data_IF_096611024705
#
_entry.id   IF_096611024705
#
_cell.length_a   1.000
_cell.length_b   1.000
_cell.length_c   1.000
_cell.angle_alpha   90.00
_cell.angle_beta   90.00
_cell.angle_gamma   90.00
#
_symmetry.space_group_name_H-M   'P 1'
#
loop_
_entity.id
_entity.type
_entity.pdbx_description
1 polymer ?
#
# COMPACT_ATOMS: atom_id res chain seq x y z
N UNK A 1 -10.60 -8.82 -8.78
CA UNK A 1 -11.29 -8.26 -8.31
C UNK A 1 -12.32 -7.06 -8.56
N UNK A 2 -11.50 -6.49 -9.63
CA UNK A 2 -12.78 -5.49 -10.46
C UNK A 2 -13.95 -6.23 -10.57
N UNK A 3 -13.94 -6.80 -11.26
CA UNK A 3 -15.34 -8.03 -11.87
C UNK A 3 -15.95 -8.50 -11.08
N UNK A 4 -15.10 -8.61 -9.76
CA UNK A 4 -15.80 -9.31 -8.56
C UNK A 4 -16.48 -8.66 -7.81
N UNK A 5 -16.00 -7.29 -7.55
CA UNK A 5 -16.57 -5.69 -7.27
C UNK A 5 -17.80 -5.55 -8.00
N UNK A 6 -17.51 -5.44 -9.26
CA UNK A 6 -18.76 -4.89 -10.28
C UNK A 6 -19.91 -5.75 -10.31
N UNK A 7 -19.77 -7.12 -10.58
CA UNK A 7 -20.62 -8.65 -10.03
C UNK A 7 -21.25 -7.75 -8.51
N UNK A 8 -20.82 -7.66 -7.70
CA UNK A 8 -21.29 -7.70 -6.21
C UNK A 8 -22.11 -6.21 -6.54
N UNK A 9 -21.57 -5.32 -6.89
CA UNK A 9 -22.33 -3.49 -6.89
C UNK A 9 -23.72 -3.62 -7.65
N UNK A 10 -23.74 -4.43 -8.71
CA UNK A 10 -24.81 -4.27 -9.92
C UNK A 10 -26.02 -4.99 -9.23
N UNK A 11 -25.60 -5.71 -8.07
CA UNK A 11 -26.90 -6.69 -7.18
C UNK A 11 -27.26 -5.96 -5.73
N UNK A 12 -27.85 -5.24 -5.79
CA UNK A 12 -27.98 -4.67 -4.35
C UNK A 12 -28.48 -5.67 -3.20
N UNK A 13 -29.06 -7.05 -3.84
CA UNK A 13 -29.58 -8.23 -2.60
C UNK A 13 -28.36 -9.11 -2.90
N UNK A 14 -27.09 -9.06 -2.92
CA UNK A 14 -26.37 -10.14 -3.26
C UNK A 14 -25.46 -10.23 -2.02
N UNK A 15 -25.68 -11.66 -1.28
CA UNK A 15 -25.09 -11.62 -0.32
C UNK A 15 -23.83 -11.81 0.07
N UNK A 16 -22.98 -11.87 -1.34
CA UNK A 16 -21.56 -12.02 -1.46
C UNK A 16 -20.46 -12.08 -0.60
N UNK A 17 -19.78 -12.94 0.29
CA UNK A 17 -18.89 -12.44 1.12
C UNK A 17 -18.00 -11.24 1.27
N UNK A 18 -17.47 -10.42 2.05
CA UNK A 18 -16.46 -9.81 2.31
C UNK A 18 -14.82 -11.11 1.92
N UNK A 19 -13.99 -10.05 1.47
CA UNK A 19 -13.19 -11.11 0.76
C UNK A 19 -11.83 -10.46 1.41
N UNK A 20 -10.62 -10.68 1.46
CA UNK A 20 -9.53 -10.16 1.48
C UNK A 20 -7.88 -11.25 0.68
N UNK A 21 -7.95 -11.20 -0.42
CA UNK A 21 -7.04 -11.75 -1.44
C UNK A 21 -5.73 -10.86 -0.91
N UNK A 22 -4.96 -11.58 -0.55
CA UNK A 22 -3.54 -11.73 -0.80
C UNK A 22 -2.50 -12.75 -1.80
N UNK A 23 -1.68 -11.85 -2.70
CA UNK A 23 -1.20 -12.08 -3.72
C UNK A 23 1.10 -11.79 -3.58
N UNK A 24 1.13 -11.83 -4.91
CA UNK A 24 2.38 -11.29 -5.01
C UNK A 24 1.89 -10.91 -6.59
N UNK A 25 3.01 -10.25 -7.14
CA UNK A 25 2.83 -9.75 -8.74
C UNK A 25 3.88 -10.01 -9.36
N UNK A 26 4.16 -10.23 -10.47
CA UNK A 26 5.26 -10.17 -11.47
C UNK A 26 5.82 -8.45 -11.49
N UNK A 27 7.07 -8.40 -12.08
CA UNK A 27 7.04 -6.91 -11.96
C UNK A 27 6.42 -6.07 -12.59
N UNK A 28 5.64 -5.40 -12.36
CA UNK A 28 5.18 -4.39 -13.26
C UNK A 28 4.48 -2.94 -12.26
N UNK A 29 4.80 -2.00 -13.64
CA UNK A 29 4.45 -0.22 -13.09
C UNK A 29 2.96 -0.05 -13.22
N UNK A 30 2.30 0.52 -12.24
CA UNK A 30 0.71 0.30 -11.89
C UNK A 30 0.85 2.23 -12.07
N UNK A 31 -0.26 2.97 -12.83
CA UNK A 31 -0.79 4.12 -13.01
C UNK A 31 -1.62 4.57 -12.18
N UNK A 32 -1.72 4.89 -11.28
CA UNK A 32 -3.71 5.27 -10.63
C UNK A 32 -3.95 6.27 -11.59
N UNK A 33 -5.30 6.68 -10.75
CA UNK A 33 -5.87 7.65 -11.41
C UNK A 33 -5.35 8.98 -11.18
N UNK A 34 -4.51 9.40 -10.52
CA UNK A 34 -3.57 10.85 -10.30
C UNK A 34 -2.60 10.40 -11.22
N UNK A 35 -2.40 9.37 -11.56
CA UNK A 35 -1.24 9.12 -12.66
C UNK A 35 -0.57 10.41 -13.72
N UNK A 36 0.34 10.92 -13.28
CA UNK A 36 0.94 11.80 -14.62
C UNK A 36 2.22 11.20 -15.43
N UNK A 37 2.34 11.40 -16.51
CA UNK A 37 3.58 10.81 -17.67
C UNK A 37 4.90 11.60 -16.77
N UNK A 38 4.94 12.92 -16.41
CA UNK A 38 6.16 13.59 -15.38
C UNK A 38 6.47 12.56 -14.46
N UNK A 39 5.97 11.56 -13.70
CA UNK A 39 6.70 11.06 -12.66
C UNK A 39 6.99 9.76 -13.07
N UNK A 40 7.09 9.25 -14.73
CA UNK A 40 7.57 8.06 -14.69
C UNK A 40 9.02 8.61 -15.37
N UNK A 41 9.98 8.19 -14.74
CA UNK A 41 11.68 8.54 -15.35
C UNK A 41 11.79 8.36 -16.46
N UNK A 42 11.04 7.21 -17.39
CA UNK A 42 11.63 6.76 -18.59
C UNK A 42 10.61 6.93 -19.48
N UNK A 43 10.88 5.91 -20.44
CA UNK A 43 9.86 6.03 -21.93
C UNK A 43 9.29 4.41 -21.72
N UNK A 44 8.21 4.32 -21.94
CA UNK A 44 7.17 2.70 -21.56
C UNK A 44 7.77 2.20 -22.94
N UNK A 45 8.36 0.65 -22.82
CA UNK A 45 8.52 -0.06 -21.59
C UNK A 45 9.03 0.61 -20.31
N UNK A 46 9.46 0.40 -19.13
CA UNK A 46 9.89 0.34 -18.12
C UNK A 46 11.08 -0.66 -18.29
N UNK A 47 12.69 -0.19 -17.19
CA UNK A 47 13.18 -0.52 -17.45
C UNK A 47 13.48 -2.34 -16.95
N UNK A 48 14.54 -3.01 -18.09
CA UNK A 48 14.48 -4.50 -18.31
C UNK A 48 13.21 -5.19 -18.40
N UNK A 49 12.23 -4.55 -19.67
CA UNK A 49 10.84 -4.64 -20.07
C UNK A 49 9.91 -4.52 -19.17
N UNK A 50 9.64 -3.63 -18.02
CA UNK A 50 8.65 -4.06 -17.18
C UNK A 50 7.61 -3.31 -17.81
N UNK A 51 5.94 -3.99 -17.54
CA UNK A 51 5.69 -3.24 -18.39
C UNK A 51 4.76 -1.88 -17.52
N UNK A 52 4.28 -0.64 -18.13
CA UNK A 52 3.40 0.31 -17.04
C UNK A 52 1.73 0.07 -17.63
N UNK A 53 1.52 -0.54 -16.40
CA UNK A 53 -0.53 -0.26 -16.78
C UNK A 53 -1.37 0.52 -15.67
N UNK A 54 -1.93 1.00 -16.83
CA UNK A 54 -3.12 1.79 -15.97
C UNK A 54 -4.45 1.03 -15.60
N UNK A 55 -4.80 1.76 -14.00
CA UNK A 55 -5.52 1.29 -13.36
C UNK A 55 -6.30 2.58 -12.56
N UNK A 56 -7.83 2.65 -12.05
CA UNK A 56 -8.23 2.79 -11.59
C UNK A 56 -8.45 2.88 -10.27
N UNK A 57 -7.07 2.82 -9.43
CA UNK A 57 -6.81 2.80 -8.51
C UNK A 57 -6.45 4.00 -8.16
N UNK A 58 -7.02 4.93 -6.48
CA UNK A 58 -6.29 5.64 -6.02
C UNK A 58 -4.77 5.68 -6.02
N UNK A 59 -4.11 7.24 -6.17
CA UNK A 59 -2.70 7.10 -6.10
C UNK A 59 -2.11 7.81 -7.59
N UNK A 60 -0.80 7.89 -7.72
CA UNK A 60 -0.29 8.10 -8.47
C UNK A 60 0.78 6.80 -9.02
N UNK A 61 1.92 6.39 -10.16
CA UNK A 61 2.43 5.89 -10.31
C UNK A 61 3.28 5.12 -8.62
N UNK A 62 3.36 3.62 -9.04
CA UNK A 62 4.31 2.80 -7.86
C UNK A 62 4.60 1.64 -8.64
N UNK A 63 5.28 0.72 -8.03
CA UNK A 63 5.79 -0.71 -8.55
C UNK A 63 5.52 -1.42 -7.41
N UNK A 64 5.11 -3.21 -8.30
CA UNK A 64 4.88 -3.97 -7.73
C UNK A 64 5.72 -5.11 -8.11
N UNK A 65 6.21 -6.10 -7.85
CA UNK A 65 6.96 -6.99 -7.76
C UNK A 65 7.35 -8.01 -6.45
N UNK A 66 7.87 -9.56 -7.09
CA UNK A 66 8.23 -9.98 -6.80
C UNK A 66 8.75 -10.07 -4.49
N UNK A 67 8.59 -10.38 -3.96
CA UNK A 67 8.75 -10.34 -2.01
C UNK A 67 8.18 -8.76 -1.91
N UNK A 68 6.70 -8.36 -2.46
CA UNK A 68 6.13 -7.78 -1.72
C UNK A 68 4.56 -8.62 -1.55
N UNK A 69 3.95 -8.41 -0.22
CA UNK A 69 3.03 -8.83 -0.36
C UNK A 69 1.55 -7.57 -0.35
N UNK A 70 1.14 -7.85 -1.63
CA UNK A 70 -0.25 -7.39 -2.13
C UNK A 70 -1.56 -7.88 -1.30
N UNK A 71 -1.95 -7.09 -0.60
CA UNK A 71 -3.45 -7.50 -0.22
C UNK A 71 -4.70 -6.51 -0.86
N UNK A 72 -5.87 -6.97 -1.16
CA UNK A 72 -7.29 -6.58 -1.14
C UNK A 72 -8.31 -6.91 -0.84
N UNK A 73 -8.30 -6.31 0.04
CA UNK A 73 -9.56 -6.18 0.77
C UNK A 73 -11.19 -5.76 0.24
N UNK A 74 -11.91 -6.90 -0.32
CA UNK A 74 -12.85 -6.65 -1.41
C UNK A 74 -14.26 -6.77 -0.21
N UNK A 75 -14.61 -5.68 0.34
CA UNK A 75 -15.66 -4.87 1.35
C UNK A 75 -17.06 -4.14 0.82
N UNK A 76 -17.98 -4.78 1.30
CA UNK A 76 -19.35 -4.00 1.41
C UNK A 76 -19.02 -2.73 2.94
N UNK A 77 -18.58 -1.31 2.06
CA UNK A 77 -18.60 -0.38 3.61
C UNK A 77 -20.01 -0.01 4.18
N UNK A 78 -20.92 -0.34 3.02
CA UNK A 78 -22.51 -0.03 3.90
C UNK A 78 -22.31 -1.12 5.09
N UNK A 79 -22.43 -2.24 4.06
CA UNK A 79 -22.57 -3.52 5.40
C UNK A 79 -22.15 -3.32 6.59
N UNK A 80 -20.71 -3.05 6.28
CA UNK A 80 -19.57 -2.88 7.61
C UNK A 80 -20.14 -1.66 8.37
N UNK A 81 -20.62 -0.96 8.13
CA UNK A 81 -21.42 0.24 8.75
C UNK A 81 -20.27 1.91 8.93
N UNK A 82 -18.95 1.70 8.19
CA UNK A 82 -18.00 2.68 8.01
C UNK A 82 -17.87 3.11 6.75
N UNK A 83 -17.22 4.93 7.06
CA UNK A 83 -17.09 5.45 5.54
C UNK A 83 -15.30 5.10 4.89
N UNK A 84 -14.99 5.59 3.84
CA UNK A 84 -13.76 5.42 3.31
C UNK A 84 -13.18 5.81 4.20
N UNK A 85 -12.81 6.88 4.94
CA UNK A 85 -11.81 7.25 5.88
C UNK A 85 -11.23 6.49 6.86
N UNK A 86 -12.05 5.75 7.72
CA UNK A 86 -12.16 5.16 8.24
C UNK A 86 -11.54 4.08 7.83
N UNK A 87 -12.33 3.44 6.69
CA UNK A 87 -11.41 2.16 6.20
C UNK A 87 -9.77 2.56 5.91
N UNK A 88 -9.74 3.59 5.51
CA UNK A 88 -8.21 3.89 4.97
C UNK A 88 -7.84 3.72 6.52
N UNK A 89 -8.09 4.28 7.42
CA UNK A 89 -7.39 4.38 8.67
C UNK A 89 -7.30 2.53 9.33
N UNK A 90 -8.38 1.92 8.96
CA UNK A 90 -8.02 0.50 9.59
C UNK A 90 -7.16 -0.15 8.94
N UNK A 91 -7.03 0.23 7.56
CA UNK A 91 -6.42 -0.57 6.56
C UNK A 91 -4.59 -0.01 6.59
N UNK A 92 -4.47 1.10 6.99
CA UNK A 92 -2.84 1.82 7.72
C UNK A 92 -2.44 1.00 9.45
N UNK A 93 -3.94 0.92 10.04
CA UNK A 93 -3.67 0.84 11.07
C UNK A 93 -3.53 -1.27 11.02
N UNK A 94 -3.74 -1.84 10.47
CA UNK A 94 -3.53 -3.19 9.95
C UNK A 94 -1.91 -3.66 9.88
N UNK A 95 -1.72 -2.42 8.86
CA UNK A 95 -0.05 -2.45 8.49
C UNK A 95 0.70 -2.04 9.41
N UNK A 96 0.37 -1.11 10.43
CA UNK A 96 1.16 -0.37 11.51
C UNK A 96 1.17 -1.70 12.48
N UNK A 97 0.29 -2.58 12.69
CA UNK A 97 0.57 -3.57 13.99
C UNK A 97 0.78 -4.60 13.24
N UNK A 98 1.17 -5.18 12.08
CA UNK A 98 2.10 -6.38 11.21
C UNK A 98 3.51 -5.47 11.40
N UNK A 99 3.85 -4.48 11.46
CA UNK A 99 5.54 -4.08 11.11
C UNK A 99 5.74 -3.75 12.60
N UNK A 100 4.83 -3.25 14.16
CA UNK A 100 5.16 -3.47 15.27
C UNK A 100 5.14 -5.14 15.94
N UNK A 101 4.43 -6.24 15.01
CA UNK A 101 5.05 -8.08 15.76
C UNK A 101 6.25 -8.00 15.51
N UNK A 102 6.60 -7.29 14.32
CA UNK A 102 7.80 -7.26 13.96
C UNK A 102 9.26 -6.71 13.75
N UNK A 103 8.56 -5.80 15.49
CA UNK A 103 9.54 -4.89 16.03
C UNK A 103 9.91 -3.52 15.11
N UNK A 104 9.29 -3.18 14.41
CA UNK A 104 9.28 -2.06 13.48
C UNK A 104 8.50 -1.70 13.89
N UNK A 105 8.49 -0.09 14.00
CA UNK A 105 7.72 1.31 14.30
C UNK A 105 7.65 1.88 12.92
N UNK A 106 6.05 1.90 12.36
CA UNK A 106 5.44 2.66 11.96
C UNK A 106 5.11 3.97 11.60
N UNK A 107 4.69 5.16 10.48
CA UNK A 107 4.42 5.97 11.02
C UNK A 107 3.19 6.53 9.74
N UNK A 108 2.37 7.28 9.97
CA UNK A 108 1.39 8.05 9.19
C UNK A 108 2.48 9.03 9.01
N UNK A 109 1.87 9.86 7.74
CA UNK A 109 2.50 11.10 7.38
C UNK A 109 0.81 11.26 6.28
N UNK A 110 0.88 12.81 7.34
CA UNK A 110 -0.83 13.29 7.12
C UNK A 110 -0.76 13.83 5.39
N UNK A 111 -1.32 13.06 4.69
CA UNK A 111 -1.88 13.93 3.39
C UNK A 111 -0.78 13.00 2.29
N UNK A 112 -0.34 11.76 2.82
CA UNK A 112 0.47 11.04 2.14
C UNK A 112 0.03 9.54 2.99
N UNK A 113 -0.92 9.31 1.97
CA UNK A 113 -1.56 7.75 2.35
C UNK A 113 -0.68 6.69 2.21
N UNK A 114 -0.21 5.96 3.54
CA UNK A 114 1.28 4.68 3.20
C UNK A 114 1.40 4.80 5.19
N UNK A 115 2.35 4.10 5.03
CA UNK A 115 2.84 3.55 6.32
C UNK A 115 4.32 3.93 5.93
N UNK A 116 5.41 4.69 7.10
CA UNK A 116 6.91 5.51 6.48
C UNK A 116 7.68 4.73 7.92
N UNK A 117 8.99 4.40 7.65
CA UNK A 117 9.55 4.44 9.20
C UNK A 117 10.97 5.09 8.85
N UNK A 118 11.42 5.54 10.04
CA UNK A 118 12.13 6.29 9.85
C UNK A 118 13.97 5.43 9.77
N UNK A 119 14.20 6.22 8.66
CA UNK A 119 15.84 5.57 8.24
C UNK A 119 16.80 5.45 9.44
N UNK A 120 17.10 6.45 10.35
CA UNK A 120 17.95 6.52 10.92
C UNK A 120 18.06 5.25 12.53
N UNK A 121 17.09 5.51 13.01
CA UNK A 121 16.05 4.38 13.96
C UNK A 121 14.46 3.47 13.37
N UNK A 122 14.55 2.50 12.81
CA UNK A 122 12.91 2.16 12.34
C UNK A 122 12.65 1.12 13.60
N UNK A 123 13.24 1.06 14.58
CA UNK A 123 13.12 -0.07 15.82
C UNK A 123 12.91 1.44 16.77
N UNK A 124 12.73 2.20 17.09
CA UNK A 124 12.47 3.19 17.90
C UNK A 124 10.93 4.13 18.13
N UNK A 125 10.52 3.63 19.53
CA UNK A 125 9.18 3.44 19.78
C UNK A 125 8.61 4.80 19.30
N UNK A 126 9.68 6.30 19.28
CA UNK A 126 9.53 7.38 19.27
C UNK A 126 8.55 7.80 18.48
N UNK A 127 7.24 8.93 18.37
CA UNK A 127 6.26 9.20 17.85
C UNK A 127 6.84 10.35 16.81
N UNK A 128 6.55 10.85 15.57
CA UNK A 128 7.32 11.76 14.60
C UNK A 128 6.69 12.85 15.64
N UNK A 129 7.85 13.57 16.15
CA UNK A 129 7.63 14.62 16.58
C UNK A 129 8.14 15.84 15.93
N UNK A 130 7.18 16.93 15.51
CA UNK A 130 8.11 18.12 14.79
C UNK A 130 7.32 18.98 14.05
N UNK A 131 7.97 19.58 13.12
CA UNK A 131 7.34 20.28 12.49
C UNK A 131 7.60 19.48 11.18
N UNK A 132 6.81 19.21 10.47
CA UNK A 132 7.14 18.41 9.04
C UNK A 132 7.76 20.34 8.32
N UNK A 133 8.61 19.26 7.71
CA UNK A 133 9.14 20.55 7.10
C UNK A 133 8.29 20.24 5.11
N UNK A 134 7.04 21.59 5.06
CA UNK A 134 7.03 21.30 3.43
C UNK A 134 7.14 21.50 2.26
N UNK A 135 8.66 21.83 2.62
CA UNK A 135 9.54 21.64 1.51
C UNK A 135 10.10 19.79 1.41
N UNK A 136 10.12 18.95 1.93
CA UNK A 136 10.69 18.10 2.48
C UNK A 136 9.67 16.94 3.52
N UNK A 137 8.45 16.56 3.23
CA UNK A 137 7.64 16.41 4.14
C UNK A 137 8.16 14.66 4.55
N UNK A 138 8.92 13.88 3.74
CA UNK A 138 9.17 12.70 3.88
C UNK A 138 11.13 12.43 4.84
N UNK A 139 11.31 13.86 4.96
CA UNK A 139 12.64 14.05 5.48
C UNK A 139 13.25 12.84 6.24
N UNK A 140 14.10 11.94 6.13
CA UNK A 140 14.48 10.93 7.00
C UNK A 140 13.28 9.60 7.32
N UNK A 141 12.41 9.52 6.49
CA UNK A 141 11.77 8.38 6.21
C UNK A 141 11.64 7.58 4.90
N UNK A 142 11.00 6.40 5.15
CA UNK A 142 11.54 5.35 4.19
C UNK A 142 10.12 4.96 4.30
N UNK A 143 9.22 4.95 2.61
CA UNK A 143 8.27 4.15 2.47
C UNK A 143 8.19 3.05 2.49
N UNK A 144 7.80 2.02 3.30
CA UNK A 144 7.59 0.56 3.50
C UNK A 144 6.16 -0.07 2.89
N UNK A 145 4.96 0.66 3.10
CA UNK A 145 4.00 0.25 2.77
C UNK A 145 3.48 1.36 1.63
N UNK A 146 2.69 1.16 0.66
CA UNK A 146 1.95 1.76 -0.22
C UNK A 146 0.16 1.33 0.05
N UNK A 147 -0.37 2.55 -0.05
CA UNK A 147 -1.84 2.21 0.02
C UNK A 147 -3.03 3.37 -1.56
N UNK A 148 -3.12 2.26 -2.51
CA UNK A 148 -4.19 2.41 -3.46
C UNK A 148 -5.47 2.25 -3.57
N UNK A 149 -6.33 2.70 -2.99
CA UNK A 149 -7.71 2.15 -2.96
C UNK A 149 -8.66 2.60 -4.17
N UNK A 150 -9.59 2.04 -3.87
CA UNK A 150 -10.60 2.62 -5.05
C UNK A 150 -11.96 2.04 -4.06
N UNK A 151 -12.58 2.99 -4.26
CA UNK A 151 -14.46 2.98 -3.73
C UNK A 151 -15.45 2.79 -4.76
N UNK A 152 -16.32 1.94 -5.37
CA UNK A 152 -17.48 2.40 -5.98
C UNK A 152 -18.41 1.40 -5.67
N UNK A 153 -19.66 2.54 -5.41
CA UNK A 153 -21.29 1.78 -4.67
C UNK A 153 -20.72 1.03 -3.86
N UNK A 154 -20.29 1.77 -2.75
CA UNK A 154 -19.75 1.22 -1.43
C UNK A 154 -18.82 0.06 -1.55
N UNK A 155 -18.69 -0.66 -2.60
CA UNK A 155 -17.46 -1.71 -2.51
C UNK A 155 -16.56 -0.87 -2.93
N UNK A 156 -15.40 -1.70 -2.07
CA UNK A 156 -13.80 -1.54 -2.17
C UNK A 156 -13.20 -2.61 -3.06
N UNK A 157 -12.28 -1.96 -3.44
CA UNK A 157 -11.15 -3.09 -4.33
C UNK A 157 -10.18 -1.75 -4.33
N UNK A 158 -9.07 -2.80 -5.05
CA UNK A 158 -7.48 -2.87 -4.62
C UNK A 158 -7.03 -2.97 -3.44
N UNK A 159 -5.94 -2.15 -2.66
CA UNK A 159 -5.55 -2.36 -1.58
C UNK A 159 -4.25 -1.66 -1.04
N UNK A 160 -3.51 -2.38 -0.37
CA UNK A 160 -1.86 -2.33 0.02
C UNK A 160 -1.28 -3.10 -0.30
N UNK A 161 0.21 -2.39 -0.87
CA UNK A 161 1.70 -2.96 -0.66
C UNK A 161 2.07 -3.18 0.78
N UNK A 162 2.62 -4.15 0.86
CA UNK A 162 4.07 -3.76 1.89
C UNK A 162 5.08 -4.47 1.28
N UNK A 163 6.44 -3.93 1.36
CA UNK A 163 7.42 -4.27 0.85
C UNK A 163 7.74 -5.27 1.72
N UNK A 164 8.69 -6.49 1.69
CA UNK A 164 8.98 -7.32 3.06
C UNK A 164 10.86 -7.66 2.03
N UNK A 165 11.13 -8.36 0.97
CA UNK A 165 12.80 -8.58 0.60
C UNK A 165 12.00 -8.71 -0.89
N UNK A 166 12.49 -7.64 -1.76
CA UNK A 166 12.08 -7.01 -2.95
C UNK A 166 12.95 -6.23 -3.87
N UNK A 167 13.25 -6.37 -5.12
CA UNK A 167 14.06 -5.76 -6.06
C UNK A 167 13.51 -4.49 -5.60
N UNK A 168 13.72 -3.17 -5.39
CA UNK A 168 13.55 -1.62 -4.90
C UNK A 168 14.64 -0.91 -6.02
N UNK A 169 15.44 -1.55 -7.24
CA UNK A 169 15.59 -0.67 -7.89
C UNK A 169 14.90 -0.21 -9.16
N UNK A 170 13.74 -1.00 -9.24
CA UNK A 170 12.92 0.02 -10.40
C UNK A 170 11.66 1.26 -9.73
N UNK A 171 12.10 1.17 -8.28
CA UNK A 171 11.69 2.75 -7.69
C UNK A 171 12.29 3.89 -7.78
N UNK A 172 13.45 3.61 -8.41
CA UNK A 172 14.49 4.85 -8.90
C UNK A 172 14.04 5.08 -10.39
N UNK A 173 12.98 4.61 -10.62
CA UNK A 173 13.03 5.11 -12.20
C UNK A 173 11.38 6.13 -12.33
N UNK A 174 11.04 5.88 -11.33
CA UNK A 174 9.41 7.00 -10.79
C UNK A 174 9.91 7.83 -9.81
N UNK A 175 8.76 8.74 -9.57
CA UNK A 175 8.49 9.63 -8.56
C UNK A 175 6.96 8.83 -7.59
N UNK A 176 7.45 7.89 -6.46
CA UNK A 176 6.29 7.42 -5.97
C UNK A 176 5.39 8.61 -5.21
N UNK A 177 4.13 8.38 -5.22
CA UNK A 177 2.86 8.77 -4.88
C UNK A 177 3.40 10.67 -5.58
N UNK A 178 3.97 10.90 -6.15
CA UNK A 178 4.21 11.73 -7.25
C UNK A 178 5.33 13.06 -6.55
N UNK A 179 5.58 12.39 -5.60
CA UNK A 179 7.30 13.00 -5.08
C UNK A 179 8.65 12.74 -4.92
N UNK A 180 9.36 13.66 -5.75
CA UNK A 180 10.64 13.50 -5.94
C UNK A 180 11.52 12.98 -4.96
N UNK A 181 12.34 11.90 -4.73
CA UNK A 181 13.39 11.54 -4.29
C UNK A 181 12.65 10.79 -2.88
N UNK A 182 11.61 10.21 -2.78
CA UNK A 182 10.80 9.63 -1.63
C UNK A 182 11.37 8.40 -1.61
N UNK A 183 11.71 8.05 -0.65
CA UNK A 183 13.53 7.03 -0.16
C UNK A 183 12.13 5.85 -0.05
N UNK A 184 12.07 4.54 -0.94
CA UNK A 184 11.23 3.49 -0.47
C UNK A 184 12.05 2.72 0.36
N UNK A 185 11.88 1.57 0.74
CA UNK A 185 12.46 0.44 1.59
C UNK A 185 11.52 -1.10 1.51
N UNK A 186 11.73 -1.74 1.96
CA UNK A 186 11.59 -3.09 2.54
C UNK A 186 12.01 -3.56 4.15
N UNK A 187 11.07 -4.38 4.10
CA UNK A 187 11.76 -5.35 5.87
C UNK A 187 13.26 -5.31 5.76
N UNK A 188 13.41 -6.51 4.77
CA UNK A 188 14.67 -7.12 4.53
C UNK A 188 15.64 -6.00 5.10
N UNK A 189 15.74 -4.86 3.99
CA UNK A 189 16.77 -3.81 4.03
C UNK A 189 16.95 -2.66 5.38
N UNK A 190 15.87 -2.97 6.37
CA UNK A 190 15.61 -2.50 7.90
C UNK A 190 16.42 -3.71 8.61
N UNK A 191 16.69 -4.82 8.03
CA UNK A 191 17.28 -5.03 9.30
C UNK A 191 16.43 -6.48 9.61
N UNK A 192 15.51 -6.76 9.42
CA UNK A 192 14.07 -8.11 9.81
C UNK A 192 14.04 -9.16 8.65
N UNK A 193 14.59 -10.27 9.41
CA UNK A 193 14.77 -11.39 8.55
C UNK A 193 12.96 -11.66 8.98
N UNK A 194 12.04 -11.91 7.64
CA UNK A 194 10.77 -12.48 7.56
C UNK A 194 10.50 -13.12 6.72
N UNK A 195 10.01 -13.83 6.28
CA UNK A 195 9.61 -14.60 4.94
C UNK A 195 8.46 -13.83 4.64
N UNK A 196 8.19 -13.92 2.86
CA UNK A 196 7.06 -12.96 2.16
C UNK A 196 5.25 -13.96 2.67
N UNK A 197 5.13 -15.31 3.28
CA UNK A 197 4.32 -16.11 3.66
C UNK A 197 4.06 -15.16 5.19
N UNK A 198 5.07 -15.24 6.06
CA UNK A 198 5.11 -14.88 7.23
C UNK A 198 4.26 -13.78 7.22
N UNK A 199 4.97 -12.72 6.84
CA UNK A 199 4.70 -11.48 6.73
C UNK A 199 3.00 -11.42 5.56
N UNK A 200 2.24 -12.22 4.80
CA UNK A 200 1.58 -11.85 4.34
C UNK A 200 0.50 -12.77 5.58
N UNK A 201 1.28 -13.43 6.24
CA UNK A 201 -0.43 -13.94 7.22
C UNK A 201 -0.47 -13.23 8.50
N UNK A 202 0.49 -12.37 8.96
CA UNK A 202 0.29 -11.57 9.82
C UNK A 202 -0.65 -10.37 9.46
N UNK A 203 -0.18 -9.65 8.10
CA UNK A 203 -0.94 -9.00 7.16
C UNK A 203 -2.50 -9.02 7.19
N UNK A 204 -2.89 -9.95 6.76
CA UNK A 204 -4.14 -10.86 6.73
C UNK A 204 -4.76 -10.71 8.22
N UNK A 205 -3.92 -11.34 8.97
CA UNK A 205 -4.57 -11.35 10.35
C UNK A 205 -5.46 -10.58 10.63
N UNK A 206 -4.38 -9.21 10.61
CA UNK A 206 -4.19 -7.52 10.71
C UNK A 206 -5.88 -7.08 10.60
N UNK A 207 -5.58 -7.76 8.87
CA UNK A 207 -6.66 -6.54 8.14
C UNK A 207 -8.21 -7.24 8.71
N UNK A 208 -8.16 -8.72 8.84
CA UNK A 208 -9.58 -9.33 8.95
C UNK A 208 -9.92 -8.87 10.26
N UNK A 209 -8.77 -8.40 11.21
CA UNK A 209 -9.30 -8.22 12.92
C UNK A 209 -9.57 -6.76 12.82
N UNK A 210 -8.81 -5.67 12.14
CA UNK A 210 -9.15 -4.23 12.37
C UNK A 210 -10.37 -3.66 11.02
N UNK A 211 -10.65 -4.71 10.04
CA UNK A 211 -11.61 -4.59 9.40
C UNK A 211 -13.04 -5.33 9.74
N UNK A 212 -13.32 -6.09 10.91
CA UNK A 212 -14.70 -6.33 11.33
C UNK A 212 -15.64 -5.15 11.57
N UNK A 213 -16.72 -5.43 11.29
CA UNK A 213 -17.72 -4.90 11.57
C UNK A 213 -17.43 -3.76 12.87
#
# INVERSE_FOLDING_TARGET
MQAFTEQRSANPTDDTPDEIWVCQHPPVFTQGLAGKAEHLLFNPPGPDHIPVVQTNRGGQVTYHGPGQVVAYPLLDLKRRGYFVKEYVYRVEQAVLRTLQDLGVTGHRVAGAPGIYVRLDDPFAHAALTGPTDPADPFRGLGKVAALGIKVSRHCTYHGVALNVAMDLAPYARINPCGYNGLTTVDLASLGVDVSWDEAAGRLAQHLDSFLAP
#
